data_IF_387559008057
#
_entry.id   IF_387559008057
#
_cell.length_a   1.000
_cell.length_b   1.000
_cell.length_c   1.000
_cell.angle_alpha   90.00
_cell.angle_beta   90.00
_cell.angle_gamma   90.00
#
_symmetry.space_group_name_H-M   'P 1'
#
loop_
_entity.id
_entity.type
_entity.pdbx_description
1 polymer ?
#
# COMPACT_ATOMS: atom_id res chain seq x y z
N UNK A 1 -7.91 6.06 -5.38
CA UNK A 1 -8.26 5.76 -7.28
C UNK A 1 -7.37 4.18 -7.60
N UNK A 2 -8.10 3.45 -8.44
CA UNK A 2 -7.56 2.34 -8.57
C UNK A 2 -6.19 2.61 -9.49
N UNK A 3 -5.05 1.58 -8.61
CA UNK A 3 -3.53 1.58 -9.40
C UNK A 3 -3.58 0.30 -10.15
N UNK A 4 -4.20 -0.94 -9.83
CA UNK A 4 -4.07 -1.73 -10.64
C UNK A 4 -5.47 -2.44 -11.12
N UNK A 5 -6.08 -2.00 -12.34
CA UNK A 5 -7.38 -2.35 -12.97
C UNK A 5 -7.18 -4.14 -13.35
N UNK A 6 -6.05 -4.61 -13.52
CA UNK A 6 -6.45 -5.76 -13.91
C UNK A 6 -6.87 -7.07 -12.72
N UNK A 7 -6.52 -6.57 -11.00
CA UNK A 7 -6.60 -7.13 -10.23
C UNK A 7 -7.68 -6.07 -9.03
N UNK A 8 -8.25 -4.82 -9.69
CA UNK A 8 -9.02 -3.52 -8.83
C UNK A 8 -8.27 -3.94 -7.69
N UNK A 9 -6.47 -3.06 -7.53
CA UNK A 9 -6.09 -2.76 -6.74
C UNK A 9 -6.27 -1.10 -6.42
N UNK A 10 -6.84 -0.91 -5.64
CA UNK A 10 -6.54 0.86 -5.17
C UNK A 10 -6.10 1.23 -4.17
N UNK A 11 -5.78 2.28 -4.52
CA UNK A 11 -4.42 3.56 -3.70
C UNK A 11 -4.72 3.36 -2.48
N UNK A 12 -5.98 2.96 -1.53
CA UNK A 12 -6.12 2.58 -0.45
C UNK A 12 -5.81 1.34 0.22
N UNK A 13 -6.08 0.07 -0.97
CA UNK A 13 -5.89 -1.32 -0.26
C UNK A 13 -4.04 -1.23 -0.24
N UNK A 14 -3.49 -0.58 -1.58
CA UNK A 14 -2.01 -1.00 -1.75
C UNK A 14 -1.30 0.06 -0.16
N UNK A 15 -2.07 1.23 -0.19
CA UNK A 15 -1.34 1.63 1.62
C UNK A 15 -2.15 0.78 2.82
N UNK A 16 -2.99 0.32 2.70
CA UNK A 16 -3.13 -0.87 4.27
C UNK A 16 -2.26 -1.46 4.27
N UNK A 17 -1.42 -2.39 3.25
CA UNK A 17 -0.20 -3.63 3.08
C UNK A 17 0.77 -3.07 3.36
N UNK A 18 1.25 -1.71 3.37
CA UNK A 18 2.37 -0.66 3.69
C UNK A 18 3.07 -0.67 4.70
N UNK A 19 2.05 -0.99 5.84
CA UNK A 19 2.76 -0.71 7.36
C UNK A 19 3.69 -1.40 7.39
N UNK A 20 4.55 -2.44 6.83
CA UNK A 20 5.24 -3.41 7.21
C UNK A 20 6.40 -2.76 6.63
N UNK A 21 7.47 -2.24 7.00
CA UNK A 21 8.52 -1.54 6.45
C UNK A 21 9.08 -2.81 5.52
N UNK A 22 9.79 -2.29 4.13
CA UNK A 22 10.22 -3.05 3.18
C UNK A 22 8.91 -4.26 2.63
N UNK A 23 7.88 -4.07 2.38
CA UNK A 23 7.15 -4.67 1.90
C UNK A 23 7.08 -4.72 0.07
N UNK A 24 7.21 -5.36 -0.58
CA UNK A 24 7.49 -5.21 -2.30
C UNK A 24 6.39 -5.70 -2.87
N UNK A 25 6.39 -4.53 -4.13
CA UNK A 25 5.10 -5.20 -4.80
C UNK A 25 4.78 -6.56 -4.84
N UNK A 26 5.50 -7.61 -5.22
CA UNK A 26 5.51 -9.12 -4.77
C UNK A 26 4.52 -9.53 -3.56
N UNK A 27 5.27 -8.69 -2.63
CA UNK A 27 4.73 -8.97 -1.53
C UNK A 27 3.01 -8.78 -1.40
N UNK A 28 3.05 -7.28 -1.49
CA UNK A 28 1.63 -6.91 -1.85
C UNK A 28 0.75 -8.37 -2.61
N UNK A 29 1.37 -8.68 -3.89
CA UNK A 29 0.13 -9.46 -4.59
C UNK A 29 -0.09 -11.06 -3.79
N UNK A 30 0.99 -10.82 -3.10
CA UNK A 30 0.77 -12.70 -2.30
C UNK A 30 -0.22 -12.08 -1.00
N UNK A 31 -0.19 -10.99 -0.20
CA UNK A 31 -0.81 -10.40 0.44
C UNK A 31 -1.84 -10.58 0.50
N UNK A 32 -2.76 -9.75 -0.68
CA UNK A 32 -3.72 -9.93 -1.60
C UNK A 32 -4.19 -10.91 -2.11
N UNK A 33 -3.67 -12.47 -2.36
CA UNK A 33 -4.18 -13.58 -2.86
C UNK A 33 -4.42 -13.23 -4.47
N UNK A 34 -3.64 -12.66 -4.57
CA UNK A 34 -3.80 -12.45 -6.70
C UNK A 34 -2.12 -12.57 -7.31
N UNK A 35 -2.61 -12.87 -8.38
CA UNK A 35 -1.67 -13.20 -9.86
C UNK A 35 -1.23 -11.68 -10.46
N UNK A 36 -0.08 -11.25 -10.58
CA UNK A 36 0.43 -9.95 -11.64
C UNK A 36 -0.43 -10.84 -13.15
N UNK A 37 -1.38 -9.81 -13.71
CA UNK A 37 -1.33 -9.61 -15.14
C UNK A 37 -0.34 -8.95 -16.09
N UNK A 38 -0.95 -7.77 -16.72
CA UNK A 38 -0.18 -7.04 -17.36
C UNK A 38 1.20 -6.37 -16.74
N UNK A 39 1.00 -6.33 -15.63
CA UNK A 39 2.38 -5.62 -14.85
C UNK A 39 2.15 -3.97 -14.77
N UNK A 40 1.21 -3.08 -15.53
CA UNK A 40 1.79 -1.97 -15.70
C UNK A 40 1.45 -1.04 -14.38
N UNK A 41 0.83 -1.39 -13.49
CA UNK A 41 0.69 -0.62 -12.06
C UNK A 41 2.08 -1.30 -11.30
N UNK A 42 3.22 -1.68 -11.76
CA UNK A 42 4.28 -1.98 -10.92
C UNK A 42 4.98 -0.86 -10.62
N UNK A 43 5.54 0.47 -11.33
CA UNK A 43 6.00 1.53 -11.26
C UNK A 43 5.15 2.11 -10.03
N UNK A 44 3.87 2.55 -10.27
CA UNK A 44 3.52 2.89 -9.39
C UNK A 44 2.90 2.96 -8.13
N UNK A 45 2.93 1.49 -8.34
CA UNK A 45 2.87 0.34 -6.82
C UNK A 45 4.29 0.34 -6.18
N UNK A 46 5.35 0.80 -6.66
CA UNK A 46 6.71 0.30 -6.10
C UNK A 46 7.01 2.06 -5.50
N UNK A 47 6.50 3.14 -6.26
CA UNK A 47 6.31 4.75 -5.50
C UNK A 47 5.84 4.76 -4.58
N UNK A 48 4.56 4.19 -4.53
CA UNK A 48 4.25 4.70 -3.55
C UNK A 48 3.98 3.23 -2.23
N UNK A 49 4.99 2.48 -2.21
CA UNK A 49 5.74 1.61 -1.28
C UNK A 49 7.22 2.26 -0.62
N UNK A 50 8.25 2.90 -1.68
CA UNK A 50 8.85 3.60 -1.61
C UNK A 50 8.47 4.86 -0.98
N UNK A 51 7.63 5.25 -0.97
CA UNK A 51 7.43 7.33 -0.73
C UNK A 51 7.25 7.15 1.00
N UNK A 52 7.11 6.05 1.28
CA UNK A 52 6.59 6.27 2.76
C UNK A 52 7.75 6.92 4.08
N UNK A 53 8.54 7.23 3.24
CA UNK A 53 9.83 7.85 3.95
C UNK A 53 9.35 9.50 4.03
N UNK A 54 8.17 9.94 3.69
CA UNK A 54 8.22 11.56 3.52
C UNK A 54 6.69 12.20 4.08
N UNK A 55 5.88 11.05 4.55
CA UNK A 55 4.47 11.66 4.62
C UNK A 55 3.66 10.96 5.61
N UNK A 56 4.83 10.95 7.25
CA UNK A 56 3.55 10.80 8.47
C UNK A 56 2.63 12.08 8.57
N UNK A 57 1.65 11.66 8.56
CA UNK A 57 0.56 12.31 8.86
C UNK A 57 0.45 12.70 10.13
N UNK A 58 0.60 13.23 10.54
CA UNK A 58 0.70 13.51 12.40
C UNK A 58 -0.92 13.15 13.19
N UNK A 59 -2.21 12.97 12.26
CA UNK A 59 -2.98 13.66 13.30
C UNK A 59 -4.45 11.89 13.78
N UNK A 60 -3.24 10.98 13.42
CA UNK A 60 -3.94 9.41 14.06
C UNK A 60 -3.18 8.89 15.56
N UNK A 61 -3.05 9.95 16.24
CA UNK A 61 -2.97 9.60 17.55
C UNK A 61 -3.75 10.57 18.31
N UNK A 62 -4.92 10.64 18.44
CA UNK A 62 -5.51 11.24 19.35
C UNK A 62 -6.38 10.21 19.84
N UNK A 63 -6.74 10.19 21.10
CA UNK A 63 -7.92 8.38 21.87
C UNK A 63 -7.16 7.44 22.26
N UNK A 64 -6.27 7.20 23.11
CA UNK A 64 -7.32 6.93 24.05
C UNK A 64 -6.04 6.90 25.17
N UNK A 65 -6.41 8.37 26.18
CA UNK A 65 -5.97 8.69 27.59
C UNK A 65 -7.07 8.47 28.40
N UNK A 66 -7.09 7.40 29.12
CA UNK A 66 -8.46 7.52 30.54
C UNK A 66 -8.22 6.21 31.18
N UNK A 67 -7.54 6.50 32.38
CA UNK A 67 -7.57 4.93 33.27
C UNK A 67 -5.82 4.90 34.11
#
# INVERSE_FOLDING_TARGET
MYVCICNAISDRQARLHTDSAGCSVAALYRVLGVKPKCGKCAPALREMLTLRRSSVDPRRDSHASDG
#
